data_IF_102617757427
#
_entry.id   IF_102617757427
#
_cell.length_a   1.000
_cell.length_b   1.000
_cell.length_c   1.000
_cell.angle_alpha   90.00
_cell.angle_beta   90.00
_cell.angle_gamma   90.00
#
_symmetry.space_group_name_H-M   'P 1'
#
loop_
_entity.id
_entity.type
_entity.pdbx_description
1 polymer ?
#
# COMPACT_ATOMS: atom_id res chain seq x y z
N UNK A 1 55.30 -9.74 56.46
CA UNK A 1 53.84 -8.50 57.53
C UNK A 1 54.83 -7.48 57.05
N UNK A 2 54.79 -6.80 55.92
CA UNK A 2 53.84 -5.56 55.82
C UNK A 2 52.74 -5.71 54.71
N UNK A 3 51.77 -5.71 54.29
CA UNK A 3 50.71 -4.95 53.30
C UNK A 3 50.75 -3.76 53.00
N UNK A 4 50.51 -3.30 51.80
CA UNK A 4 50.36 -2.05 51.53
C UNK A 4 49.49 -2.22 50.27
N UNK A 5 47.70 -2.54 50.99
CA UNK A 5 47.47 -2.03 50.28
C UNK A 5 46.81 -0.92 49.63
N UNK A 6 46.92 -0.39 47.98
CA UNK A 6 46.39 0.84 47.28
C UNK A 6 45.13 0.72 46.90
N UNK A 7 44.32 1.16 47.82
CA UNK A 7 42.78 1.63 47.66
C UNK A 7 43.15 2.82 46.75
N UNK A 8 42.38 2.92 45.53
CA UNK A 8 42.72 3.74 44.29
C UNK A 8 41.01 4.15 44.69
N UNK A 9 40.53 5.39 45.72
CA UNK A 9 39.46 5.62 46.20
C UNK A 9 38.83 6.62 44.50
N UNK A 10 38.60 6.26 43.58
CA UNK A 10 37.83 6.92 42.80
C UNK A 10 36.37 7.59 42.95
N UNK A 11 36.26 8.86 42.91
CA UNK A 11 35.26 9.19 44.06
C UNK A 11 34.19 9.41 43.33
N UNK A 12 33.33 9.29 43.86
CA UNK A 12 31.68 8.94 43.48
C UNK A 12 31.42 9.10 42.38
N UNK A 13 31.35 10.98 42.37
CA UNK A 13 31.47 11.50 41.42
C UNK A 13 31.53 11.36 40.16
N UNK A 14 33.16 11.04 40.47
CA UNK A 14 34.15 11.12 38.84
C UNK A 14 33.64 9.26 38.30
N UNK A 15 32.62 8.77 38.74
CA UNK A 15 32.33 7.48 38.23
C UNK A 15 30.94 8.13 37.83
N UNK A 16 30.19 8.66 38.27
CA UNK A 16 28.63 9.47 37.98
C UNK A 16 29.14 10.03 37.15
N UNK A 17 29.85 11.15 36.87
CA UNK A 17 29.92 11.48 35.60
C UNK A 17 30.68 11.01 34.19
N UNK A 18 31.41 9.43 34.63
CA UNK A 18 31.76 8.96 33.62
C UNK A 18 30.11 7.97 32.96
N UNK A 19 29.41 7.13 34.08
CA UNK A 19 27.86 6.99 33.24
C UNK A 19 27.36 7.68 33.05
N UNK A 20 27.61 9.25 33.32
CA UNK A 20 26.19 9.88 32.75
C UNK A 20 26.40 10.41 31.05
N UNK A 21 27.84 10.78 30.90
CA UNK A 21 28.64 10.91 30.14
C UNK A 21 28.55 9.75 28.70
N UNK A 22 28.36 8.19 29.24
CA UNK A 22 28.20 6.96 28.49
C UNK A 22 26.43 6.69 28.47
N UNK A 23 25.84 7.10 29.08
CA UNK A 23 24.10 7.50 29.02
C UNK A 23 23.54 8.41 27.95
N UNK A 24 24.47 9.86 27.82
CA UNK A 24 24.10 10.66 27.21
C UNK A 24 23.90 10.53 25.42
N UNK A 25 23.03 9.55 25.12
CA UNK A 25 22.49 9.47 23.83
C UNK A 25 22.32 10.91 23.05
N UNK A 26 23.08 10.87 22.09
CA UNK A 26 22.83 12.00 21.26
C UNK A 26 21.81 11.78 20.50
N UNK A 27 20.30 12.45 20.60
CA UNK A 27 19.52 12.95 20.60
C UNK A 27 19.58 14.10 19.74
N UNK A 28 20.11 14.50 18.44
CA UNK A 28 20.12 15.41 17.32
C UNK A 28 18.85 16.07 17.18
N UNK A 29 18.38 16.99 18.11
CA UNK A 29 17.24 18.06 17.64
C UNK A 29 17.59 19.20 17.15
N UNK A 30 16.95 18.77 15.56
CA UNK A 30 16.70 20.13 14.74
C UNK A 30 18.13 20.99 15.51
N UNK A 31 19.39 20.99 15.43
CA UNK A 31 19.99 22.33 14.90
C UNK A 31 20.26 23.04 14.01
N UNK A 32 20.02 24.54 13.50
CA UNK A 32 20.18 24.92 12.11
C UNK A 32 21.39 24.56 11.69
N UNK A 33 22.30 23.53 10.80
CA UNK A 33 23.61 23.21 10.00
C UNK A 33 24.15 24.56 9.11
N UNK A 34 24.90 24.84 9.06
CA UNK A 34 25.68 26.11 8.59
C UNK A 34 25.15 25.33 7.11
N UNK A 35 25.37 25.90 5.68
CA UNK A 35 25.03 25.92 4.31
C UNK A 35 26.57 24.72 4.12
N UNK A 36 27.60 25.21 4.43
CA UNK A 36 29.06 24.75 4.19
C UNK A 36 28.95 23.06 4.52
N UNK A 37 28.33 23.02 6.14
CA UNK A 37 28.72 21.31 6.25
C UNK A 37 27.05 20.31 5.66
N UNK A 38 25.88 20.95 5.40
CA UNK A 38 25.27 20.99 4.23
C UNK A 38 25.29 20.07 3.40
N UNK A 39 26.57 21.07 2.44
CA UNK A 39 27.03 20.53 1.21
C UNK A 39 28.03 19.38 1.64
N UNK A 40 28.40 18.74 2.65
CA UNK A 40 29.36 17.91 2.73
C UNK A 40 28.73 16.85 3.68
N UNK A 41 27.27 16.95 3.48
CA UNK A 41 26.73 15.84 4.41
C UNK A 41 25.61 15.38 2.99
N UNK A 42 26.23 14.42 2.54
CA UNK A 42 25.37 13.59 1.17
C UNK A 42 24.37 12.17 2.10
N UNK A 43 23.30 12.10 1.89
CA UNK A 43 22.63 11.18 2.15
C UNK A 43 22.00 11.19 3.70
N UNK A 44 21.84 12.69 4.44
CA UNK A 44 20.64 13.46 5.22
C UNK A 44 19.21 12.76 4.99
N UNK A 45 18.44 12.15 5.69
CA UNK A 45 17.23 11.63 5.67
C UNK A 45 16.33 11.93 7.10
N UNK A 46 15.19 12.27 6.94
CA UNK A 46 14.03 12.12 8.30
C UNK A 46 13.43 10.66 8.22
N UNK A 47 14.07 10.52 9.94
CA UNK A 47 13.54 9.41 9.99
C UNK A 47 12.42 9.72 11.16
N UNK A 48 11.34 8.86 10.53
CA UNK A 48 9.59 9.24 10.75
C UNK A 48 9.54 7.92 11.68
N UNK A 49 9.04 7.83 12.76
CA UNK A 49 8.53 7.08 13.78
C UNK A 49 6.53 6.97 13.77
N UNK A 50 5.70 6.68 13.39
CA UNK A 50 4.74 6.65 13.72
C UNK A 50 4.28 5.57 14.87
N UNK A 51 4.01 6.24 15.71
CA UNK A 51 3.48 5.81 17.19
C UNK A 51 1.97 5.94 17.73
N UNK A 52 1.01 4.90 17.77
CA UNK A 52 -0.55 4.50 18.10
C UNK A 52 -1.41 5.63 17.53
N UNK A 53 -0.85 5.56 15.63
CA UNK A 53 -1.89 6.04 15.12
C UNK A 53 -3.00 5.33 14.50
N UNK A 54 -3.86 5.97 14.30
CA UNK A 54 -5.03 5.74 14.01
C UNK A 54 -5.84 6.97 12.56
N UNK A 55 -6.62 6.02 12.11
CA UNK A 55 -7.36 7.53 11.04
C UNK A 55 -8.53 6.57 10.79
N UNK A 56 -9.25 7.59 10.68
CA UNK A 56 -10.90 6.85 10.22
C UNK A 56 -11.60 8.03 9.79
N UNK A 57 -12.18 8.21 8.66
CA UNK A 57 -12.95 9.35 7.55
C UNK A 57 -14.42 9.35 8.17
N UNK A 58 -14.43 10.11 8.94
CA UNK A 58 -15.77 11.25 9.52
C UNK A 58 -16.62 11.46 8.71
N UNK A 59 -17.72 11.72 8.77
CA UNK A 59 -19.01 12.75 8.27
C UNK A 59 -18.29 14.46 7.89
N UNK A 60 -18.00 14.87 6.64
CA UNK A 60 -17.78 16.31 6.97
C UNK A 60 -18.74 17.08 7.87
N UNK A 61 -18.77 18.22 8.33
CA UNK A 61 -19.11 18.99 9.04
C UNK A 61 -18.12 20.56 9.58
N UNK A 62 -18.92 20.89 9.01
CA UNK A 62 -18.18 22.76 9.90
C UNK A 62 -18.42 22.72 10.88
N UNK A 63 -17.80 23.98 11.42
CA UNK A 63 -18.22 25.11 12.67
C UNK A 63 -18.50 24.11 13.84
N UNK A 64 -17.46 22.67 14.10
CA UNK A 64 -17.32 22.18 15.08
C UNK A 64 -16.26 22.95 16.28
N UNK A 65 -16.94 23.32 17.38
CA UNK A 65 -15.77 23.20 18.70
C UNK A 65 -14.89 22.28 18.81
N UNK A 66 -13.58 22.90 19.78
CA UNK A 66 -12.93 22.03 19.55
C UNK A 66 -12.76 20.63 20.19
N UNK A 67 -14.26 20.97 21.19
CA UNK A 67 -14.27 19.35 22.51
C UNK A 67 -15.42 18.82 21.94
N UNK A 68 -16.35 19.21 20.21
CA UNK A 68 -17.47 18.56 19.48
C UNK A 68 -16.36 17.81 19.05
N UNK A 69 -15.01 18.21 18.48
CA UNK A 69 -13.84 17.54 17.50
C UNK A 69 -13.67 16.49 18.47
N UNK A 70 -13.18 16.59 19.48
CA UNK A 70 -12.69 15.41 20.25
C UNK A 70 -13.65 14.51 21.06
N UNK A 71 -14.37 14.96 20.61
CA UNK A 71 -15.29 13.85 21.39
C UNK A 71 -16.29 12.53 20.08
N UNK A 72 -15.97 13.58 18.82
CA UNK A 72 -16.24 12.98 17.69
C UNK A 72 -15.35 11.84 17.20
N UNK A 73 -14.27 11.79 17.39
CA UNK A 73 -12.93 10.74 17.45
C UNK A 73 -13.53 9.73 17.97
N UNK A 74 -14.14 9.41 19.05
CA UNK A 74 -14.16 8.50 19.92
C UNK A 74 -15.81 7.77 19.13
N UNK A 75 -16.54 8.78 18.52
CA UNK A 75 -17.95 8.70 18.39
C UNK A 75 -17.96 7.65 16.76
N UNK A 76 -18.12 6.37 16.80
CA UNK A 76 -18.21 5.97 15.48
C UNK A 76 -19.57 5.47 14.47
N UNK A 77 -20.31 6.91 15.32
CA UNK A 77 -21.75 6.82 14.34
C UNK A 77 -21.48 8.20 13.55
N UNK A 78 -20.31 8.80 13.34
CA UNK A 78 -19.86 9.57 12.36
C UNK A 78 -18.77 9.16 10.96
N UNK A 79 -18.84 7.85 11.02
CA UNK A 79 -17.60 7.21 10.10
C UNK A 79 -18.38 6.70 8.99
N UNK A 80 -19.12 7.81 8.45
CA UNK A 80 -19.39 7.99 7.06
C UNK A 80 -18.58 9.17 6.02
N UNK A 81 -17.47 9.47 6.25
CA UNK A 81 -16.42 10.48 5.47
C UNK A 81 -16.92 9.65 4.48
N UNK A 82 -16.46 10.55 3.36
CA UNK A 82 -16.49 9.53 1.56
C UNK A 82 -15.38 10.29 0.78
N UNK A 83 -15.30 8.87 -0.40
CA UNK A 83 -14.45 9.25 -1.38
C UNK A 83 -15.75 9.03 -2.32
N UNK A 84 -16.15 10.13 -3.37
CA UNK A 84 -17.30 9.83 -4.24
C UNK A 84 -16.19 9.77 -5.52
N UNK A 85 -16.64 8.74 -6.33
CA UNK A 85 -15.74 8.68 -7.93
C UNK A 85 -17.01 7.97 -8.74
N UNK A 86 -16.85 9.33 -9.90
CA UNK A 86 -17.79 9.06 -10.58
C UNK A 86 -17.31 9.06 -12.05
N UNK A 87 -17.45 8.12 -12.68
CA UNK A 87 -16.95 8.27 -13.72
C UNK A 87 -18.13 8.99 -15.20
N UNK A 88 -16.78 9.57 -15.70
CA UNK A 88 -17.27 10.78 -16.88
C UNK A 88 -17.24 10.12 -17.67
N UNK A 89 -17.48 11.27 -18.76
CA UNK A 89 -18.01 10.48 -20.20
C UNK A 89 -18.78 10.08 -20.41
N UNK A 90 -19.66 9.71 -22.08
CA UNK A 90 -20.78 8.97 -22.58
C UNK A 90 -20.65 7.69 -22.23
N UNK A 91 -21.85 6.46 -22.46
CA UNK A 91 -22.14 5.35 -22.54
C UNK A 91 -21.15 5.19 -23.93
N UNK A 92 -20.82 4.62 -24.18
CA UNK A 92 -21.10 3.58 -26.07
C UNK A 92 -21.84 3.45 -26.62
N UNK A 93 -21.87 3.97 -27.90
CA UNK A 93 -23.05 3.10 -28.38
C UNK A 93 -23.82 1.48 -27.78
N UNK A 94 -22.01 0.64 -28.07
CA UNK A 94 -22.56 -0.87 -28.18
C UNK A 94 -22.96 -1.05 -26.65
N UNK A 95 -22.57 -0.38 -25.24
CA UNK A 95 -23.09 -0.20 -23.94
C UNK A 95 -24.27 0.39 -23.57
N UNK A 96 -24.95 1.15 -24.44
CA UNK A 96 -26.68 1.99 -24.08
C UNK A 96 -27.13 0.22 -25.10
N UNK A 97 -26.61 -0.14 -26.09
CA UNK A 97 -27.50 -1.12 -26.83
C UNK A 97 -27.35 -2.41 -25.75
N UNK A 98 -26.71 -2.41 -24.74
CA UNK A 98 -26.46 -3.86 -23.76
C UNK A 98 -27.28 -3.08 -22.48
N UNK A 99 -28.04 -2.16 -22.17
CA UNK A 99 -28.72 -1.93 -21.53
C UNK A 99 -27.75 -0.99 -20.29
N UNK A 100 -26.22 -0.77 -20.23
CA UNK A 100 -25.83 -0.26 -19.35
C UNK A 100 -26.28 1.04 -19.07
N UNK A 101 -25.68 0.92 -17.58
CA UNK A 101 -25.95 2.31 -16.82
C UNK A 101 -24.29 2.72 -16.39
N UNK A 102 -24.50 4.20 -15.70
CA UNK A 102 -23.54 4.81 -15.79
C UNK A 102 -23.26 3.96 -13.79
N UNK A 103 -22.04 3.76 -13.44
CA UNK A 103 -21.80 3.70 -12.30
C UNK A 103 -21.97 5.17 -11.49
N UNK A 104 -22.12 5.15 -9.90
CA UNK A 104 -21.59 6.47 -9.15
C UNK A 104 -21.48 5.26 -7.65
N UNK A 105 -20.41 5.26 -7.58
CA UNK A 105 -19.25 5.00 -6.58
C UNK A 105 -19.15 5.89 -5.18
N UNK A 106 -19.70 5.43 -4.16
CA UNK A 106 -19.31 5.97 -2.87
C UNK A 106 -18.60 5.56 -1.78
N UNK A 107 -17.57 5.65 -1.13
CA UNK A 107 -16.41 4.83 -0.43
C UNK A 107 -16.49 5.67 0.78
N UNK A 108 -17.01 4.80 1.79
CA UNK A 108 -17.36 5.51 3.14
C UNK A 108 -16.61 5.28 3.93
N UNK A 109 -15.67 5.52 5.92
CA UNK A 109 -15.69 5.19 6.33
C UNK A 109 -14.04 4.81 6.46
N UNK A 110 -13.25 5.11 5.46
CA UNK A 110 -12.11 4.70 5.56
C UNK A 110 -11.51 4.67 7.01
N UNK A 111 -10.51 3.19 7.04
CA UNK A 111 -10.17 3.74 8.65
C UNK A 111 -8.84 2.80 8.56
N UNK A 112 -7.87 3.37 8.88
CA UNK A 112 -6.47 2.62 9.62
C UNK A 112 -6.30 2.10 10.73
N UNK A 113 -6.39 1.37 11.27
CA UNK A 113 -5.72 0.85 12.82
C UNK A 113 -5.00 -0.46 13.07
N UNK A 114 -4.90 -1.01 14.63
CA UNK A 114 -3.98 -2.21 14.90
C UNK A 114 -5.26 -3.59 14.28
N UNK A 115 -4.42 -3.96 13.63
CA UNK A 115 -4.79 -5.30 13.09
C UNK A 115 -5.56 -5.86 14.86
N UNK A 116 -6.51 -6.68 14.34
CA UNK A 116 -7.51 -7.53 15.92
C UNK A 116 -7.96 -8.49 15.42
N UNK A 117 -7.68 -9.19 14.37
CA UNK A 117 -8.92 -10.77 14.16
C UNK A 117 -10.15 -10.63 13.89
N UNK A 118 -10.96 -9.51 14.01
CA UNK A 118 -12.25 -9.39 13.79
C UNK A 118 -12.61 -8.88 11.97
N UNK A 119 -12.88 -9.60 11.34
CA UNK A 119 -13.38 -9.38 10.21
C UNK A 119 -14.43 -8.78 9.67
N UNK A 120 -15.27 -8.66 10.90
CA UNK A 120 -16.82 -7.82 10.90
C UNK A 120 -16.71 -6.17 11.03
N UNK A 121 -15.63 -6.22 12.24
CA UNK A 121 -15.09 -4.99 12.24
C UNK A 121 -14.20 -4.15 11.05
N UNK A 122 -14.69 -2.75 10.86
CA UNK A 122 -13.67 -1.72 9.96
C UNK A 122 -12.57 -1.53 10.78
N UNK A 123 -12.45 -1.22 11.60
CA UNK A 123 -11.58 -0.06 12.63
C UNK A 123 -11.81 -1.33 14.37
N UNK A 124 -10.80 -0.97 14.39
CA UNK A 124 -10.30 -1.59 16.15
C UNK A 124 -10.48 -0.43 16.89
N UNK A 125 -9.88 1.02 16.22
CA UNK A 125 -9.85 1.72 17.29
C UNK A 125 -8.96 1.59 18.05
N UNK A 126 -7.70 0.85 17.58
CA UNK A 126 -6.45 1.02 18.43
C UNK A 126 -5.70 1.36 17.61
N UNK A 127 -4.72 2.00 18.41
CA UNK A 127 -3.68 2.64 17.28
C UNK A 127 -2.16 1.79 17.06
N UNK A 128 -1.75 1.67 15.87
CA UNK A 128 -0.62 0.98 15.41
C UNK A 128 0.63 2.06 15.59
N UNK A 129 1.51 0.78 15.42
CA UNK A 129 2.97 1.53 15.37
C UNK A 129 4.02 1.02 14.27
N UNK A 130 4.35 1.97 13.68
CA UNK A 130 4.64 1.79 12.53
C UNK A 130 6.32 2.10 12.22
N UNK A 131 7.51 0.92 12.72
CA UNK A 131 8.58 1.25 13.19
C UNK A 131 9.46 0.91 14.18
N UNK A 132 10.27 0.91 14.00
CA UNK A 132 11.03 0.95 15.51
C UNK A 132 12.34 2.17 15.35
N UNK A 133 12.85 2.82 16.45
CA UNK A 133 13.92 3.08 16.34
C UNK A 133 15.02 3.26 15.51
N UNK A 134 15.21 1.28 15.64
CA UNK A 134 16.33 0.40 14.72
C UNK A 134 16.29 0.17 13.36
N UNK A 135 14.75 0.47 12.89
CA UNK A 135 13.99 0.66 11.64
C UNK A 135 13.08 1.04 11.87
N UNK A 136 13.01 2.64 11.21
CA UNK A 136 12.16 3.52 10.93
C UNK A 136 11.55 3.65 9.73
N UNK A 137 10.08 4.61 9.59
CA UNK A 137 10.53 4.98 8.18
C UNK A 137 11.02 6.21 8.13
N UNK A 138 11.60 6.16 6.53
CA UNK A 138 13.09 6.72 6.16
C UNK A 138 12.58 7.73 4.86
N UNK A 139 12.63 9.66 4.82
CA UNK A 139 12.72 9.93 3.92
C UNK A 139 13.87 10.68 3.77
N UNK A 140 14.51 10.30 2.21
CA UNK A 140 15.80 10.96 2.07
C UNK A 140 15.97 11.19 0.49
N UNK A 141 17.20 11.83 0.62
CA UNK A 141 18.05 11.99 -0.93
C UNK A 141 19.00 10.86 -0.96
N UNK A 142 19.09 10.61 -2.19
CA UNK A 142 20.36 9.34 -2.31
C UNK A 142 20.68 9.41 -3.67
N UNK A 143 22.23 9.23 -4.39
CA UNK A 143 22.64 9.45 -5.26
C UNK A 143 22.74 8.03 -5.39
N UNK A 144 22.70 7.09 -6.75
CA UNK A 144 22.47 6.16 -7.52
C UNK A 144 23.49 5.73 -8.93
N UNK A 145 24.55 5.19 -9.55
CA UNK A 145 25.09 4.86 -10.34
C UNK A 145 23.82 4.00 -11.02
N UNK A 146 23.43 5.02 -12.45
CA UNK A 146 22.65 3.94 -13.33
C UNK A 146 23.02 4.10 -14.61
N UNK A 147 21.79 3.93 -15.78
CA UNK A 147 22.23 4.38 -17.04
C UNK A 147 21.43 4.90 -17.62
N UNK A 148 22.17 5.88 -18.82
CA UNK A 148 20.54 6.40 -19.50
C UNK A 148 20.22 5.54 -20.40
N UNK A 149 19.49 6.01 -20.80
CA UNK A 149 18.22 5.08 -21.95
C UNK A 149 19.59 4.69 -23.23
N UNK A 150 20.59 5.25 -23.70
CA UNK A 150 21.07 4.90 -24.30
C UNK A 150 22.20 4.03 -23.99
N UNK A 151 22.63 3.08 -22.85
CA UNK A 151 23.36 2.51 -22.12
C UNK A 151 24.47 2.99 -21.58
N UNK A 152 24.66 4.83 -20.83
CA UNK A 152 25.41 4.93 -20.52
C UNK A 152 25.43 5.55 -19.13
N UNK A 153 26.95 4.95 -18.29
CA UNK A 153 26.73 5.00 -16.86
C UNK A 153 26.60 6.98 -16.54
N UNK A 154 26.08 6.88 -15.86
CA UNK A 154 25.47 8.40 -15.46
C UNK A 154 24.76 8.56 -13.95
N UNK A 155 25.57 9.52 -13.15
CA UNK A 155 25.07 9.87 -11.23
C UNK A 155 23.20 10.03 -11.66
N UNK A 156 22.63 9.47 -10.49
CA UNK A 156 20.96 9.90 -10.60
C UNK A 156 21.23 10.59 -8.95
N UNK A 157 20.36 11.16 -8.42
CA UNK A 157 20.14 11.42 -7.34
C UNK A 157 18.38 11.20 -7.49
N UNK A 158 17.85 10.84 -6.09
CA UNK A 158 16.11 10.41 -6.10
C UNK A 158 16.10 10.34 -4.30
N UNK A 159 14.71 11.19 -4.57
CA UNK A 159 13.91 11.50 -3.28
C UNK A 159 13.18 10.41 -2.94
N UNK A 160 13.76 9.39 -1.60
CA UNK A 160 13.12 8.46 -1.38
C UNK A 160 12.03 8.52 -0.30
N UNK A 161 10.80 8.00 -0.25
CA UNK A 161 10.06 7.77 1.23
C UNK A 161 10.07 5.72 0.98
N UNK A 162 10.71 5.32 1.89
CA UNK A 162 11.05 3.88 2.63
C UNK A 162 10.18 3.55 3.67
N UNK A 163 9.77 2.44 4.06
CA UNK A 163 9.10 2.00 5.30
C UNK A 163 9.81 1.23 5.34
N UNK A 164 9.84 0.45 6.77
CA UNK A 164 11.10 -0.11 7.62
C UNK A 164 11.22 -1.03 6.86
N UNK A 165 12.54 -1.71 6.72
CA UNK A 165 13.01 -3.12 5.98
C UNK A 165 12.29 -4.20 6.70
N UNK A 166 12.32 -5.09 5.75
CA UNK A 166 11.75 -6.27 6.01
C UNK A 166 12.80 -7.00 6.37
N UNK A 167 12.92 -8.13 7.11
CA UNK A 167 14.15 -9.11 7.63
C UNK A 167 13.93 -9.86 6.83
N UNK A 168 15.32 -10.72 6.37
CA UNK A 168 15.38 -11.60 5.45
C UNK A 168 14.87 -12.96 6.30
N UNK A 169 14.48 -13.02 7.69
CA UNK A 169 13.90 -13.95 8.44
C UNK A 169 12.37 -13.88 8.18
N UNK A 170 12.01 -13.35 7.85
CA UNK A 170 10.76 -13.06 7.34
C UNK A 170 10.00 -12.46 8.88
N UNK A 171 10.58 -11.91 9.85
CA UNK A 171 10.46 -11.36 10.95
C UNK A 171 9.82 -10.21 10.66
N UNK A 172 8.50 -9.80 11.27
CA UNK A 172 7.67 -8.51 11.12
C UNK A 172 7.72 -7.67 12.70
N UNK A 173 8.60 -6.72 12.99
CA UNK A 173 9.10 -6.08 13.94
C UNK A 173 7.55 -5.42 14.86
N UNK A 174 6.78 -5.38 13.88
CA UNK A 174 5.81 -4.00 14.22
C UNK A 174 4.33 -4.53 14.21
N UNK A 175 3.41 -3.71 14.40
CA UNK A 175 1.90 -3.97 14.63
C UNK A 175 1.27 -4.16 13.44
N UNK A 176 1.18 -5.25 12.55
CA UNK A 176 0.33 -5.16 11.71
C UNK A 176 -0.74 -4.02 11.34
N UNK A 177 -1.50 -3.86 10.23
CA UNK A 177 -2.35 -2.88 10.05
C UNK A 177 -3.53 -3.70 9.82
N UNK A 178 -4.66 -2.85 10.09
CA UNK A 178 -6.20 -3.17 9.70
C UNK A 178 -6.82 -2.20 8.78
N UNK A 179 -7.03 -2.09 7.34
CA UNK A 179 -7.46 -1.45 5.91
C UNK A 179 -9.29 -1.83 6.86
N UNK A 180 -9.85 -0.71 6.45
CA UNK A 180 -11.35 -1.24 6.57
C UNK A 180 -11.67 -0.53 5.82
N UNK A 181 -13.09 -0.15 5.14
CA UNK A 181 -13.97 0.46 4.03
C UNK A 181 -15.24 0.33 4.30
N UNK A 182 -16.27 0.64 3.78
CA UNK A 182 -17.58 0.51 3.69
C UNK A 182 -18.02 0.72 2.16
N UNK A 183 -18.96 0.89 0.76
CA UNK A 183 -19.57 1.42 0.01
C UNK A 183 -20.80 1.13 -0.71
N UNK A 184 -21.50 2.23 -1.54
CA UNK A 184 -22.57 2.07 -2.42
C UNK A 184 -22.11 2.35 -4.04
N UNK A 185 -22.22 1.24 -4.40
CA UNK A 185 -22.07 1.22 -5.62
C UNK A 185 -23.04 1.59 -6.36
N UNK A 186 -23.62 2.46 -6.80
CA UNK A 186 -25.21 2.84 -7.53
C UNK A 186 -25.10 2.50 -9.45
N UNK A 187 -26.01 2.48 -9.78
CA UNK A 187 -26.53 2.46 -10.94
C UNK A 187 -27.44 4.06 -11.04
N UNK A 188 -26.98 4.42 -12.67
CA UNK A 188 -27.58 5.61 -12.75
C UNK A 188 -28.94 5.73 -14.00
N UNK A 189 -29.71 6.24 -13.49
CA UNK A 189 -30.20 6.50 -15.03
C UNK A 189 -29.62 7.77 -15.42
N UNK A 190 -29.35 7.56 -16.87
CA UNK A 190 -28.29 9.00 -17.63
C UNK A 190 -29.26 9.94 -17.69
N UNK A 191 -30.97 10.16 -17.48
CA UNK A 191 -31.45 10.87 -18.11
C UNK A 191 -32.29 12.11 -17.34
N UNK A 192 -31.90 11.55 -15.68
CA UNK A 192 -32.19 12.26 -14.60
C UNK A 192 -31.27 13.10 -14.13
N UNK A 193 -31.39 14.54 -14.10
CA UNK A 193 -30.68 15.58 -13.30
C UNK A 193 -30.70 15.58 -12.03
N UNK A 194 -29.78 15.87 -11.46
CA UNK A 194 -30.01 16.03 -9.56
C UNK A 194 -28.54 17.38 -9.43
N UNK A 195 -29.49 18.02 -8.34
CA UNK A 195 -28.78 19.37 -8.04
C UNK A 195 -27.72 18.42 -6.97
N UNK A 196 -26.33 18.99 -6.79
CA UNK A 196 -24.88 18.33 -6.03
C UNK A 196 -25.01 19.26 -4.51
N UNK A 197 -24.90 18.72 -3.86
CA UNK A 197 -24.71 19.47 -1.94
C UNK A 197 -23.05 19.52 -2.32
N UNK A 198 -22.71 21.15 -2.13
CA UNK A 198 -21.21 21.38 -2.02
C UNK A 198 -20.78 20.85 -0.80
N UNK A 199 -21.48 20.49 0.09
CA UNK A 199 -20.85 20.27 1.65
C UNK A 199 -20.64 18.33 1.78
N UNK A 200 -21.43 17.72 0.70
CA UNK A 200 -20.97 16.09 0.85
C UNK A 200 -20.50 15.65 -0.56
N UNK A 201 -20.34 16.75 -1.93
CA UNK A 201 -20.28 16.29 -3.18
C UNK A 201 -21.29 15.29 -3.52
N UNK A 202 -22.53 14.65 -2.69
CA UNK A 202 -23.75 14.11 -3.65
C UNK A 202 -24.75 15.05 -4.39
N UNK A 203 -25.44 14.22 -4.79
CA UNK A 203 -27.07 14.32 -5.05
C UNK A 203 -27.53 14.82 -4.04
N UNK A 204 -28.43 16.14 -4.02
CA UNK A 204 -29.41 16.77 -2.94
C UNK A 204 -30.27 15.53 -3.14
N UNK A 205 -30.74 14.25 -3.61
CA UNK A 205 -31.94 13.68 -3.69
C UNK A 205 -31.46 12.28 -4.16
N UNK A 206 -32.06 11.06 -4.29
CA UNK A 206 -31.86 9.73 -4.35
C UNK A 206 -32.49 9.81 -5.99
N UNK A 207 -33.13 10.79 -6.64
CA UNK A 207 -33.64 10.94 -7.97
C UNK A 207 -32.15 10.69 -9.29
N UNK A 208 -32.58 9.59 -10.06
CA UNK A 208 -31.54 8.85 -10.89
C UNK A 208 -30.81 7.64 -10.56
N UNK A 209 -30.99 7.25 -8.99
CA UNK A 209 -30.60 6.23 -8.94
C UNK A 209 -31.35 4.89 -9.18
N UNK A 210 -30.81 3.97 -9.77
CA UNK A 210 -31.84 2.93 -9.93
C UNK A 210 -31.60 1.73 -9.02
N UNK A 211 -30.53 1.06 -8.75
CA UNK A 211 -30.11 0.16 -7.89
C UNK A 211 -28.69 0.62 -7.48
N UNK A 212 -28.55 -0.82 -6.32
CA UNK A 212 -27.20 0.04 -5.08
C UNK A 212 -26.84 -1.72 -4.88
N UNK A 213 -25.45 -1.87 -4.52
CA UNK A 213 -24.54 -2.97 -4.20
C UNK A 213 -23.58 -1.84 -3.29
N UNK A 214 -24.17 -2.02 -2.09
CA UNK A 214 -23.48 -2.27 -0.49
C UNK A 214 -22.54 -3.13 -0.58
N UNK A 215 -21.36 -2.69 -0.14
CA UNK A 215 -19.93 -3.58 -0.29
C UNK A 215 -19.15 -2.72 1.47
N UNK A 216 -18.89 -3.85 2.56
CA UNK A 216 -17.32 -4.36 3.33
C UNK A 216 -16.40 -4.71 2.60
N UNK A 217 -15.16 -3.82 2.82
CA UNK A 217 -13.89 -4.13 2.81
C UNK A 217 -13.14 -4.53 4.29
N UNK A 218 -12.20 -5.37 4.57
CA UNK A 218 -12.00 -5.64 6.05
C UNK A 218 -10.37 -6.41 5.85
N UNK A 219 -9.49 -5.60 5.49
CA UNK A 219 -8.42 -6.17 5.23
C UNK A 219 -7.47 -6.59 6.57
N UNK A 220 -7.29 -7.63 6.87
CA UNK A 220 -6.13 -7.55 8.77
C UNK A 220 -5.37 -8.30 8.09
N UNK A 221 -4.50 -7.83 9.25
CA UNK A 221 -2.67 -8.58 9.09
C UNK A 221 -1.57 -7.28 7.94
N UNK A 222 -2.04 -6.83 7.72
CA UNK A 222 -1.52 -5.82 6.56
C UNK A 222 -0.33 -4.91 6.92
N UNK A 223 0.62 -5.47 6.14
CA UNK A 223 2.39 -5.05 6.38
C UNK A 223 3.02 -4.17 5.28
N UNK A 224 3.48 -3.08 5.26
CA UNK A 224 4.43 -2.45 4.24
C UNK A 224 6.17 -2.46 4.50
N UNK A 225 6.54 -3.05 5.30
CA UNK A 225 7.68 -2.97 5.28
C UNK A 225 8.53 -3.92 4.24
N UNK A 226 9.34 -3.03 3.73
CA UNK A 226 10.44 -3.15 2.20
C UNK A 226 9.33 -2.43 1.24
N UNK A 227 8.68 -1.48 1.36
CA UNK A 227 8.26 -0.75 0.44
C UNK A 227 8.44 0.55 -0.12
N UNK A 228 8.80 0.83 -1.32
CA UNK A 228 9.66 2.36 -1.26
C UNK A 228 8.85 2.87 -2.49
N UNK A 229 9.01 4.51 -2.29
CA UNK A 229 9.00 5.24 -3.27
C UNK A 229 9.93 6.10 -3.79
N UNK A 230 10.90 6.14 -4.96
CA UNK A 230 11.70 7.00 -5.43
C UNK A 230 11.08 7.84 -6.58
N UNK A 231 11.26 9.18 -6.77
CA UNK A 231 10.80 10.65 -7.07
C UNK A 231 12.49 11.10 -7.63
N UNK A 232 12.61 11.03 -8.90
CA UNK A 232 13.60 11.29 -9.60
C UNK A 232 13.52 11.96 -11.46
N UNK A 233 14.39 12.56 -11.24
CA UNK A 233 14.77 13.50 -12.90
C UNK A 233 14.56 12.18 -13.69
N UNK A 234 14.07 11.52 -14.78
CA UNK A 234 14.54 10.66 -16.03
C UNK A 234 15.75 10.82 -16.70
N UNK A 235 16.40 10.13 -17.22
CA UNK A 235 17.79 10.23 -17.74
C UNK A 235 17.68 10.39 -19.19
N UNK A 236 18.89 11.09 -19.97
CA UNK A 236 18.43 11.57 -21.31
C UNK A 236 18.96 10.37 -22.33
N UNK A 237 18.78 10.90 -23.39
CA UNK A 237 19.21 9.91 -24.83
C UNK A 237 18.45 8.72 -25.16
N UNK A 238 17.27 8.92 -25.00
CA UNK A 238 15.85 8.05 -24.97
C UNK A 238 15.58 8.05 -26.81
N UNK A 239 16.09 8.74 -27.61
CA UNK A 239 16.04 8.35 -28.96
C UNK A 239 16.98 7.61 -29.28
N UNK A 240 18.27 7.75 -28.77
CA UNK A 240 19.65 6.83 -29.59
C UNK A 240 18.99 5.35 -29.52
N UNK A 241 18.30 5.36 -28.60
CA UNK A 241 17.56 3.71 -28.45
C UNK A 241 16.24 3.67 -29.21
N UNK A 242 16.01 4.39 -29.70
CA UNK A 242 14.34 4.26 -30.47
C UNK A 242 13.30 4.76 -29.56
N UNK A 243 13.51 5.01 -28.23
CA UNK A 243 12.55 5.64 -27.63
C UNK A 243 11.92 6.96 -28.03
N UNK A 244 10.98 7.50 -27.38
CA UNK A 244 10.51 8.77 -27.49
C UNK A 244 11.25 10.00 -26.88
N UNK A 245 11.43 11.12 -26.99
CA UNK A 245 12.23 12.32 -26.73
C UNK A 245 11.25 12.45 -25.52
N UNK A 246 10.25 12.38 -25.30
CA UNK A 246 9.66 12.73 -23.61
C UNK A 246 9.76 12.23 -22.96
N UNK A 247 10.72 11.04 -23.28
CA UNK A 247 11.36 10.17 -21.60
C UNK A 247 12.83 10.60 -21.15
N UNK A 248 12.89 11.42 -21.85
CA UNK A 248 14.06 12.12 -21.22
C UNK A 248 13.84 13.60 -20.60
N UNK A 249 14.77 13.39 -18.81
CA UNK A 249 14.71 14.85 -18.15
C UNK A 249 13.53 14.66 -17.42
N UNK A 250 11.92 13.96 -17.66
CA UNK A 250 10.63 14.28 -17.04
C UNK A 250 11.05 13.79 -15.42
N UNK A 251 9.54 14.02 -15.01
CA UNK A 251 9.35 13.74 -13.45
C UNK A 251 9.21 11.76 -13.28
N UNK A 252 10.36 11.28 -13.07
CA UNK A 252 10.20 9.38 -13.21
C UNK A 252 9.32 9.24 -11.60
N UNK A 253 9.19 8.20 -11.68
CA UNK A 253 8.84 7.35 -10.30
C UNK A 253 9.34 6.22 -10.40
N UNK A 254 10.09 5.36 -9.91
CA UNK A 254 9.63 4.10 -8.95
C UNK A 254 9.32 3.78 -8.04
N UNK A 255 8.47 2.52 -7.50
CA UNK A 255 8.07 2.02 -6.68
C UNK A 255 8.26 0.73 -6.51
N UNK A 256 8.11 0.64 -4.84
CA UNK A 256 8.24 -1.14 -4.47
C UNK A 256 7.10 -1.03 -3.55
N UNK A 257 5.49 -1.44 -4.00
CA UNK A 257 4.54 -1.35 -2.91
C UNK A 257 4.52 -2.95 -2.42
N UNK A 258 4.41 -3.09 -1.42
CA UNK A 258 4.29 -4.52 -0.54
C UNK A 258 2.70 -4.72 0.29
N UNK A 259 1.81 -5.15 0.14
CA UNK A 259 0.85 -5.10 0.75
C UNK A 259 0.70 -6.77 1.24
N UNK A 260 1.54 -7.10 2.31
CA UNK A 260 1.65 -8.06 2.48
C UNK A 260 0.46 -8.79 3.91
N UNK A 261 0.49 -9.98 4.20
CA UNK A 261 -0.24 -10.09 5.24
C UNK A 261 0.04 -11.86 6.20
N UNK A 262 1.32 -12.38 5.65
CA UNK A 262 1.70 -13.57 5.85
C UNK A 262 2.75 -13.92 5.15
N UNK A 263 4.08 -13.97 6.27
CA UNK A 263 5.19 -13.71 5.45
C UNK A 263 5.78 -15.99 5.58
N UNK A 264 4.72 -16.29 6.52
CA UNK A 264 4.20 -17.74 6.67
C UNK A 264 3.69 -18.41 6.07
N UNK A 265 3.15 -18.23 4.99
CA UNK A 265 1.61 -18.68 4.17
C UNK A 265 2.13 -20.13 4.13
N UNK A 266 3.02 -20.47 3.70
CA UNK A 266 2.84 -22.23 2.95
C UNK A 266 3.17 -23.60 4.57
N UNK A 267 3.01 -22.66 5.62
CA UNK A 267 2.82 -23.93 6.94
C UNK A 267 1.19 -23.51 6.80
N UNK A 268 0.43 -23.11 6.06
CA UNK A 268 -0.65 -22.71 6.76
C UNK A 268 -2.25 -23.25 6.37
N UNK A 269 -2.71 -24.62 7.29
CA UNK A 269 -3.83 -25.40 6.94
C UNK A 269 -4.71 -25.20 7.35
N UNK A 270 -5.06 -23.69 7.50
CA UNK A 270 -6.13 -23.20 8.41
C UNK A 270 -6.51 -21.67 8.21
N UNK A 271 -8.02 -21.25 8.03
CA UNK A 271 -8.41 -19.97 7.76
C UNK A 271 -7.63 -19.33 9.10
N UNK A 272 -7.18 -17.92 9.12
CA UNK A 272 -6.86 -16.78 10.01
C UNK A 272 -7.37 -15.57 9.97
N UNK A 273 -8.44 -15.72 10.47
CA UNK A 273 -9.34 -14.29 10.37
C UNK A 273 -8.40 -12.74 10.87
N UNK A 274 -6.86 -13.31 11.34
CA UNK A 274 -6.04 -11.85 11.22
C UNK A 274 -4.97 -11.89 10.18
N UNK A 275 -5.13 -12.25 9.11
CA UNK A 275 -4.60 -12.53 7.44
C UNK A 275 -5.07 -12.33 7.10
N UNK A 276 -6.00 -11.49 6.35
CA UNK A 276 -7.49 -11.58 5.75
C UNK A 276 -7.86 -10.39 4.95
N UNK A 277 -8.28 -10.23 3.58
CA UNK A 277 -8.92 -9.66 3.17
C UNK A 277 -10.60 -10.05 2.46
N UNK A 278 -11.48 -9.75 3.86
CA UNK A 278 -12.76 -10.07 3.68
C UNK A 278 -13.58 -8.53 2.44
N UNK A 279 -14.31 -9.01 1.46
CA UNK A 279 -15.41 -7.93 0.58
C UNK A 279 -16.80 -8.92 1.39
N UNK A 280 -17.44 -8.36 2.11
CA UNK A 280 -19.21 -9.01 1.78
C UNK A 280 -20.03 -7.68 1.72
N UNK A 281 -21.09 -8.31 1.29
CA UNK A 281 -22.28 -7.73 0.28
C UNK A 281 -23.54 -7.68 1.33
N UNK A 282 -23.97 -8.99 2.30
CA UNK A 282 -24.86 -8.85 3.05
C UNK A 282 -25.27 -8.01 4.11
N UNK A 283 -25.64 -6.93 4.00
CA UNK A 283 -26.31 -6.18 5.41
C UNK A 283 -26.99 -7.40 6.60
N UNK A 284 -26.66 -6.74 7.89
CA UNK A 284 -27.33 -7.79 9.37
C UNK A 284 -28.46 -6.99 9.59
N UNK A 285 -28.88 -5.78 9.28
CA UNK A 285 -29.82 -5.45 9.16
C UNK A 285 -30.59 -4.15 8.12
N UNK A 286 -31.61 -5.00 7.49
CA UNK A 286 -32.00 -4.60 6.82
C UNK A 286 -33.24 -3.23 6.77
N UNK A 287 -32.77 -1.80 7.04
CA UNK A 287 -33.23 -0.89 7.52
C UNK A 287 -34.10 -0.81 5.93
N UNK A 288 -35.13 -1.06 5.89
CA UNK A 288 -36.35 -1.35 4.61
C UNK A 288 -37.19 -0.20 4.90
N UNK A 289 -37.10 1.00 6.11
CA UNK A 289 -37.75 2.20 5.75
C UNK A 289 -37.98 2.79 4.50
N UNK A 290 -36.63 2.76 4.12
CA UNK A 290 -35.53 3.12 2.98
C UNK A 290 -36.33 2.64 1.53
N UNK A 291 -36.71 1.51 1.49
CA UNK A 291 -36.85 0.64 0.47
C UNK A 291 -37.85 0.95 -0.01
N UNK A 292 -38.16 0.87 -1.54
CA UNK A 292 -39.02 1.01 -2.15
C UNK A 292 -40.22 -0.18 -2.00
N UNK A 293 -41.28 -0.11 -2.65
CA UNK A 293 -42.29 -1.75 -2.27
C UNK A 293 -41.68 -2.45 -3.18
N UNK A 294 -41.18 -2.79 -4.12
CA UNK A 294 -39.75 -3.90 -4.51
C UNK A 294 -39.04 -4.06 -4.42
N UNK A 295 -38.57 -3.45 -3.40
CA UNK A 295 -37.45 -4.27 -2.46
C UNK A 295 -36.04 -3.39 -2.67
N UNK A 296 -36.22 -2.22 -3.64
CA UNK A 296 -34.85 -1.81 -3.82
C UNK A 296 -34.62 -0.55 -2.39
N UNK A 297 -33.22 -0.75 -2.13
CA UNK A 297 -32.94 0.14 -1.01
C UNK A 297 -31.98 0.88 -1.71
N UNK A 298 -32.31 2.16 -1.64
CA UNK A 298 -31.53 2.97 -2.37
C UNK A 298 -31.03 4.66 -1.08
N UNK A 299 -30.90 4.27 -0.07
CA UNK A 299 -30.35 4.78 1.11
C UNK A 299 -28.78 5.04 1.01
N UNK A 300 -28.14 6.12 1.76
CA UNK A 300 -27.14 6.41 1.74
C UNK A 300 -26.76 7.37 2.29
N UNK A 301 -25.72 7.67 3.47
CA UNK A 301 -25.47 8.59 4.36
C UNK A 301 -25.00 9.80 3.65
N UNK A 302 -24.50 9.74 2.30
CA UNK A 302 -24.22 10.94 1.40
C UNK A 302 -25.30 11.76 1.17
N UNK A 303 -26.51 11.34 1.07
CA UNK A 303 -27.70 11.83 0.68
C UNK A 303 -28.86 11.75 1.54
N UNK A 304 -29.13 10.56 2.22
CA UNK A 304 -30.38 10.46 3.14
C UNK A 304 -29.88 10.54 4.72
N UNK A 305 -28.28 11.10 4.81
CA UNK A 305 -27.78 10.45 6.36
C UNK A 305 -27.91 9.29 6.91
N UNK A 306 -27.68 9.26 7.99
CA UNK A 306 -27.84 7.82 8.79
C UNK A 306 -25.86 7.66 8.86
N UNK A 307 -26.21 6.44 9.83
CA UNK A 307 -24.93 5.92 10.72
C UNK A 307 -24.17 5.27 9.44
N UNK A 308 -23.03 4.45 9.78
CA UNK A 308 -22.42 2.76 8.80
C UNK A 308 -23.49 2.09 9.13
N UNK A 309 -23.56 0.52 7.58
CA UNK A 309 -24.55 0.23 7.81
C UNK A 309 -23.46 -0.99 8.95
N UNK A 310 -24.24 -2.19 9.55
CA UNK A 310 -24.10 -3.51 9.79
C UNK A 310 -24.12 -4.06 8.59
N UNK A 311 -22.75 -5.26 8.45
CA UNK A 311 -23.19 -6.48 7.58
C UNK A 311 -22.85 -8.08 8.25
N UNK A 312 -23.29 -8.57 8.03
CA UNK A 312 -23.52 -10.03 8.36
C UNK A 312 -22.16 -10.82 8.50
N UNK A 313 -21.82 -11.40 9.82
CA UNK A 313 -21.06 -11.91 10.32
C UNK A 313 -20.22 -12.47 9.65
N UNK A 314 -20.54 -13.01 8.81
CA UNK A 314 -20.40 -14.70 8.20
C UNK A 314 -19.91 -14.58 6.46
N UNK A 315 -20.85 -13.95 6.05
CA UNK A 315 -20.34 -14.12 4.85
C UNK A 315 -19.86 -12.79 3.86
N UNK A 316 -19.20 -13.44 2.73
CA UNK A 316 -18.66 -12.84 2.09
C UNK A 316 -17.50 -13.82 1.52
N UNK A 317 -16.29 -12.93 0.38
CA UNK A 317 -15.36 -13.39 -0.34
C UNK A 317 -14.35 -13.33 0.58
N UNK A 318 -13.51 -14.46 0.93
CA UNK A 318 -12.38 -14.33 1.79
C UNK A 318 -11.15 -14.68 1.06
N UNK A 319 -10.68 -13.86 1.22
CA UNK A 319 -8.93 -13.69 0.45
C UNK A 319 -7.76 -14.30 1.25
N UNK A 320 -7.92 -15.06 2.05
CA UNK A 320 -6.47 -15.44 3.19
C UNK A 320 -4.75 -15.24 2.58
N UNK A 321 -4.62 -15.02 3.35
CA UNK A 321 -2.84 -14.66 3.46
C UNK A 321 -2.59 -14.32 2.38
N UNK A 322 -3.33 -13.42 1.68
CA UNK A 322 -2.88 -11.78 0.33
C UNK A 322 -1.57 -11.97 0.74
N UNK A 323 -0.62 -11.92 -0.19
CA UNK A 323 0.48 -10.94 -0.33
C UNK A 323 0.96 -10.21 -1.20
N UNK A 324 1.05 -9.63 -1.98
CA UNK A 324 1.15 -8.63 -2.96
C UNK A 324 2.21 -8.13 -3.10
N UNK A 325 3.23 -8.08 -3.57
CA UNK A 325 4.52 -7.14 -4.12
C UNK A 325 4.79 -6.71 -5.50
N UNK A 326 4.35 -5.25 -5.71
CA UNK A 326 4.15 -4.87 -6.68
C UNK A 326 5.55 -3.81 -7.29
N UNK A 327 6.29 -4.00 -8.01
CA UNK A 327 7.17 -3.65 -8.72
C UNK A 327 6.80 -2.27 -9.64
N UNK A 328 6.97 -1.36 -9.48
CA UNK A 328 5.69 -0.22 -10.61
C UNK A 328 7.69 0.37 -11.00
N UNK A 329 8.41 -0.45 -11.73
CA UNK A 329 9.05 0.54 -12.69
C UNK A 329 10.57 0.24 -11.64
N UNK A 330 11.73 0.78 -12.25
CA UNK A 330 12.89 1.16 -11.33
C UNK A 330 13.34 2.20 -11.90
N UNK A 331 14.45 2.30 -11.37
CA UNK A 331 15.41 3.64 -12.47
C UNK A 331 16.12 3.39 -13.77
N UNK A 332 16.19 1.99 -14.22
CA UNK A 332 16.04 2.00 -15.20
C UNK A 332 14.80 2.07 -16.14
N UNK A 333 13.93 1.74 -15.91
CA UNK A 333 12.82 1.64 -16.63
C UNK A 333 11.79 2.61 -15.84
N UNK A 334 11.29 3.70 -15.80
CA UNK A 334 10.89 4.69 -14.94
C UNK A 334 9.23 4.60 -15.26
N UNK A 335 8.53 4.92 -13.85
CA UNK A 335 7.23 5.36 -14.16
C UNK A 335 6.89 6.79 -14.74
N UNK A 336 6.79 7.42 -15.67
CA UNK A 336 6.94 8.82 -15.86
C UNK A 336 5.30 9.47 -16.00
N UNK A 337 5.39 10.77 -15.89
CA UNK A 337 4.21 11.37 -15.99
C UNK A 337 4.60 12.35 -17.07
N UNK A 338 3.76 12.30 -18.10
CA UNK A 338 4.05 12.76 -19.84
C UNK A 338 2.61 13.98 -19.95
N UNK A 339 3.07 14.42 -21.19
CA UNK A 339 2.08 14.86 -21.20
C UNK A 339 2.47 15.21 -23.30
N UNK A 340 1.57 15.42 -23.78
CA UNK A 340 1.89 15.17 -25.59
C UNK A 340 1.17 16.67 -25.54
N UNK A 341 0.85 17.70 -24.80
CA UNK A 341 -0.14 19.35 -24.78
C UNK A 341 -1.25 19.19 -25.15
N UNK A 342 -1.84 17.93 -25.12
CA UNK A 342 -2.64 17.94 -24.67
C UNK A 342 -3.71 17.27 -24.12
N UNK A 343 -2.67 16.06 -23.72
CA UNK A 343 -3.59 14.76 -22.56
C UNK A 343 -2.71 14.70 -21.74
N UNK A 344 -2.67 14.22 -21.14
CA UNK A 344 -1.88 13.81 -19.66
C UNK A 344 -1.66 12.62 -19.72
N UNK A 345 -0.59 11.79 -19.69
CA UNK A 345 -0.41 10.44 -19.39
C UNK A 345 0.65 9.75 -18.10
N UNK A 346 0.21 8.71 -17.48
CA UNK A 346 1.08 7.95 -17.02
C UNK A 346 1.25 6.73 -17.90
N UNK A 347 2.90 6.80 -17.90
CA UNK A 347 3.56 5.65 -18.74
C UNK A 347 4.53 5.30 -18.06
N UNK A 348 4.32 3.73 -17.89
CA UNK A 348 6.09 2.78 -17.26
C UNK A 348 6.60 2.75 -18.96
N UNK A 349 7.74 3.73 -18.69
CA UNK A 349 8.63 3.69 -20.22
C UNK A 349 8.58 2.06 -20.58
N UNK A 350 8.90 1.84 -21.74
CA UNK A 350 9.58 0.67 -22.57
C UNK A 350 11.18 0.26 -22.08
N UNK A 351 11.40 -0.52 -21.98
CA UNK A 351 12.95 -1.09 -21.66
C UNK A 351 13.53 -1.06 -22.95
N UNK A 352 14.61 -0.17 -23.11
CA UNK A 352 15.53 0.13 -23.81
C UNK A 352 16.19 -1.41 -24.63
N UNK A 353 16.11 -1.16 -26.26
CA UNK A 353 16.71 -2.82 -26.39
C UNK A 353 18.45 -2.65 -26.59
N UNK A 354 18.86 -2.11 -25.26
CA UNK A 354 20.60 -2.11 -24.31
C UNK A 354 21.07 -2.48 -23.91
N UNK A 355 21.97 -3.66 -23.74
CA UNK A 355 22.19 -4.50 -22.76
C UNK A 355 22.84 -4.15 -21.93
N UNK A 356 23.31 -3.46 -21.31
CA UNK A 356 23.77 -2.46 -19.91
C UNK A 356 22.41 -2.74 -19.22
N UNK A 357 21.20 -2.36 -19.87
CA UNK A 357 19.69 -2.27 -19.57
C UNK A 357 19.21 -3.23 -19.22
N UNK A 358 18.52 -3.70 -20.20
CA UNK A 358 17.85 -4.85 -20.14
C UNK A 358 18.42 -6.07 -19.40
N UNK A 359 19.33 -6.06 -19.15
CA UNK A 359 20.11 -7.39 -18.32
C UNK A 359 20.34 -6.88 -16.42
N UNK A 360 19.81 -5.76 -16.35
CA UNK A 360 19.52 -5.09 -14.85
C UNK A 360 17.73 -5.37 -14.60
N UNK A 361 17.00 -5.90 -15.78
CA UNK A 361 15.46 -5.69 -15.51
C UNK A 361 14.97 -7.39 -15.84
N UNK A 362 15.97 -8.55 -16.48
CA UNK A 362 15.26 -9.76 -17.20
C UNK A 362 16.35 -10.60 -16.62
N UNK A 363 15.08 -11.70 -15.86
CA UNK A 363 15.98 -12.57 -15.66
C UNK A 363 16.38 -14.02 -16.28
N UNK A 364 17.27 -14.86 -16.34
CA UNK A 364 17.61 -15.55 -17.03
C UNK A 364 17.21 -16.82 -15.61
N UNK A 365 16.20 -17.60 -16.24
CA UNK A 365 15.28 -18.36 -15.24
C UNK A 365 16.22 -19.79 -15.61
N UNK A 366 17.14 -19.88 -16.63
CA UNK A 366 17.81 -21.39 -16.73
C UNK A 366 18.96 -21.12 -15.99
N UNK A 367 19.73 -19.94 -14.97
CA UNK A 367 20.89 -19.82 -13.95
C UNK A 367 22.02 -20.04 -14.80
N UNK A 368 21.80 -20.13 -16.22
CA UNK A 368 23.01 -20.42 -16.83
C UNK A 368 24.21 -18.97 -17.17
N UNK A 369 23.46 -17.51 -17.14
CA UNK A 369 24.12 -16.47 -17.26
C UNK A 369 23.41 -15.36 -16.32
N UNK A 370 24.61 -15.53 -15.73
CA UNK A 370 24.38 -14.30 -14.14
C UNK A 370 24.70 -12.81 -14.86
N UNK A 371 24.88 -12.54 -15.80
CA UNK A 371 24.59 -11.25 -16.71
C UNK A 371 23.15 -10.91 -16.44
N UNK A 372 22.17 -11.54 -16.54
CA UNK A 372 20.80 -11.19 -16.01
C UNK A 372 20.68 -11.14 -14.44
N UNK A 373 20.30 -9.78 -13.75
CA UNK A 373 20.23 -9.13 -12.50
C UNK A 373 18.68 -9.81 -12.05
N UNK A 374 18.18 -9.28 -12.67
CA UNK A 374 16.39 -9.53 -12.67
C UNK A 374 15.83 -10.60 -11.05
N UNK A 375 15.17 -10.20 -10.75
CA UNK A 375 14.75 -10.99 -9.57
C UNK A 375 13.20 -10.61 -9.40
N UNK A 376 12.23 -11.70 -8.67
CA UNK A 376 11.27 -11.48 -7.71
C UNK A 376 11.24 -10.77 -6.60
N UNK A 377 10.31 -10.45 -6.39
CA UNK A 377 10.34 -9.24 -5.16
C UNK A 377 9.16 -10.84 -4.24
N UNK A 378 9.34 -11.10 -3.24
CA UNK A 378 7.96 -12.10 -2.57
C UNK A 378 8.45 -11.68 -1.15
N UNK A 379 7.53 -12.69 -0.09
CA UNK A 379 7.88 -12.16 1.13
C UNK A 379 9.00 -12.73 1.62
N UNK A 380 9.87 -13.10 1.01
CA UNK A 380 11.09 -13.73 1.33
C UNK A 380 12.06 -13.27 0.75
N UNK A 381 11.81 -13.37 -0.14
CA UNK A 381 13.46 -12.51 -1.67
C UNK A 381 13.04 -10.99 -2.11
N UNK A 382 13.29 -10.19 -1.82
CA UNK A 382 13.36 -8.90 -2.93
C UNK A 382 14.40 -8.17 -3.56
N UNK A 383 15.56 -8.99 -4.16
CA UNK A 383 16.61 -8.34 -4.96
C UNK A 383 18.14 -8.72 -3.36
N UNK A 384 18.51 -8.04 -3.40
CA UNK A 384 19.96 -8.15 -2.92
C UNK A 384 19.60 -8.02 -1.57
N UNK A 385 20.22 -8.71 -0.71
CA UNK A 385 19.39 -8.58 0.70
C UNK A 385 21.30 -7.91 1.37
N UNK A 386 20.69 -6.97 2.45
CA UNK A 386 21.86 -6.17 3.02
C UNK A 386 21.76 -6.93 4.73
N UNK A 387 22.95 -6.83 4.84
CA UNK A 387 23.07 -6.57 6.50
C UNK A 387 23.80 -5.42 7.09
N UNK A 388 22.64 -4.52 8.33
CA UNK A 388 22.96 -3.74 8.76
C UNK A 388 22.84 -4.07 10.33
N UNK A 389 24.16 -3.43 11.20
CA UNK A 389 23.76 -3.61 12.54
C UNK A 389 23.14 -4.45 12.78
N UNK A 390 24.38 -5.87 12.09
CA UNK A 390 23.96 -7.68 12.57
C UNK A 390 23.03 -8.24 12.04
N UNK A 391 21.94 -7.32 11.50
CA UNK A 391 20.32 -7.92 11.33
C UNK A 391 20.39 -8.04 9.29
N UNK A 392 20.14 -9.37 9.21
CA UNK A 392 19.93 -9.29 7.51
C UNK A 392 18.38 -8.66 7.30
N UNK A 393 18.14 -8.20 6.30
CA UNK A 393 17.34 -7.42 5.90
C UNK A 393 16.97 -7.54 4.21
N UNK A 394 15.96 -7.96 3.45
CA UNK A 394 15.75 -8.21 2.03
C UNK A 394 15.96 -7.05 1.23
N UNK A 395 16.32 -7.30 -0.04
CA UNK A 395 16.46 -6.12 -0.55
C UNK A 395 15.22 -5.53 -1.05
N UNK A 396 15.81 -4.22 -2.07
CA UNK A 396 14.44 -3.86 -2.46
C UNK A 396 15.01 -3.18 -3.98
N UNK A 397 15.67 -4.17 -4.88
CA UNK A 397 16.04 -4.04 -5.97
C UNK A 397 15.46 -5.11 -7.13
N UNK A 398 14.57 -5.73 -6.19
CA UNK A 398 13.67 -6.62 -7.28
C UNK A 398 12.85 -6.00 -8.59
N UNK A 399 13.12 -6.66 -9.54
CA UNK A 399 12.16 -5.88 -11.08
C UNK A 399 10.93 -6.69 -11.67
N UNK A 400 10.59 -7.99 -10.45
CA UNK A 400 9.56 -8.45 -11.10
C UNK A 400 8.46 -8.79 -9.67
N UNK A 401 7.34 -8.65 -10.19
CA UNK A 401 6.16 -8.58 -8.81
C UNK A 401 5.90 -9.99 -8.65
N UNK A 402 4.93 -10.05 -7.55
CA UNK A 402 4.32 -11.27 -7.11
C UNK A 402 2.81 -10.96 -6.11
N UNK A 403 2.07 -11.81 -6.45
CA UNK A 403 1.13 -12.04 -5.67
C UNK A 403 0.69 -13.62 -5.25
N UNK A 404 0.13 -13.69 -4.19
CA UNK A 404 0.38 -15.14 -3.45
C UNK A 404 -1.02 -14.50 -2.87
N UNK A 405 -1.87 -15.84 -3.01
CA UNK A 405 -2.74 -15.87 -1.69
C UNK A 405 -3.10 -17.35 -1.42
N UNK A 406 -3.60 -17.36 -0.41
CA UNK A 406 -3.48 -18.73 0.94
C UNK A 406 -2.23 -19.39 0.81
N UNK A 407 -3.01 -20.50 0.75
CA UNK A 407 -1.51 -21.54 1.50
C UNK A 407 -0.20 -21.65 0.19
N UNK A 408 0.52 -20.72 0.34
CA UNK A 408 1.63 -20.51 -0.56
C UNK A 408 3.09 -20.94 0.15
N UNK A 409 3.78 -22.07 -0.48
CA UNK A 409 4.88 -21.98 0.63
C UNK A 409 6.24 -21.04 -0.89
N UNK A 410 7.55 -21.28 -0.56
CA UNK A 410 8.49 -20.92 -1.22
C UNK A 410 9.43 -22.50 -1.91
N UNK A 411 9.38 -22.50 -3.19
CA UNK A 411 10.28 -23.54 -3.87
C UNK A 411 11.83 -23.51 -3.77
N UNK A 412 12.53 -24.36 -4.74
CA UNK A 412 13.62 -24.02 -5.38
C UNK A 412 13.76 -22.81 -6.11
N UNK A 413 15.14 -21.76 -5.88
CA UNK A 413 15.00 -20.86 -6.69
C UNK A 413 14.08 -19.34 -6.24
N UNK A 414 13.39 -19.26 -4.87
CA UNK A 414 12.85 -18.36 -4.56
C UNK A 414 11.30 -18.25 -5.52
N UNK A 415 11.12 -19.33 -5.68
CA UNK A 415 9.33 -19.09 -6.49
C UNK A 415 7.97 -19.74 -5.40
N UNK A 416 7.78 -18.92 -6.07
CA UNK A 416 6.62 -19.30 -5.46
C UNK A 416 5.27 -20.85 -5.77
N UNK A 417 5.29 -21.45 -4.67
CA UNK A 417 4.03 -22.77 -4.79
C UNK A 417 2.98 -22.71 -4.08
N UNK A 418 1.94 -22.64 -5.21
CA UNK A 418 0.82 -22.74 -4.27
C UNK A 418 -0.09 -24.15 -3.42
N UNK A 419 -0.35 -24.29 -2.72
CA UNK A 419 -0.26 -25.75 -2.04
C UNK A 419 -1.87 -25.85 -3.11
N UNK A 420 -1.94 -27.73 -3.76
CA UNK A 420 -2.46 -27.92 -4.28
C UNK A 420 -3.23 -28.95 -3.74
N UNK A 421 -3.05 -29.44 -2.47
CA UNK A 421 -3.91 -30.51 -1.26
C UNK A 421 -5.25 -30.03 -1.23
N UNK A 422 -5.60 -30.74 -0.50
CA UNK A 422 -7.05 -30.51 0.28
C UNK A 422 -6.75 -29.88 1.54
N UNK A 423 -5.55 -29.35 2.55
CA UNK A 423 -5.36 -28.44 3.12
C UNK A 423 -4.83 -27.49 2.98
N UNK A 424 -5.25 -26.86 1.75
CA UNK A 424 -5.17 -25.67 0.75
C UNK A 424 -5.75 -24.63 1.20
N UNK A 425 -5.71 -23.46 1.75
CA UNK A 425 -6.87 -22.48 2.13
C UNK A 425 -6.39 -21.23 1.39
N UNK A 426 -7.08 -19.72 1.06
CA UNK A 426 -7.21 -19.48 0.05
C UNK A 426 -8.20 -18.79 -0.59
N UNK A 427 -9.00 -18.96 -1.58
CA UNK A 427 -10.08 -17.85 -1.73
C UNK A 427 -11.46 -18.74 -1.52
N UNK A 428 -12.28 -17.82 -0.19
CA UNK A 428 -13.41 -18.97 0.18
C UNK A 428 -14.61 -18.11 0.00
N UNK A 429 -15.26 -18.28 -0.32
CA UNK A 429 -16.93 -17.85 -0.39
C UNK A 429 -17.38 -18.28 0.79
N UNK A 430 -17.91 -17.45 1.56
CA UNK A 430 -18.99 -17.87 2.52
C UNK A 430 -20.73 -17.81 3.07
N UNK A 431 -21.51 -18.18 2.87
CA UNK A 431 -22.92 -17.37 2.59
C UNK A 431 -23.04 -17.10 4.43
N UNK A 432 -24.49 -16.63 4.40
CA UNK A 432 -25.00 -15.82 5.67
C UNK A 432 -24.79 -17.00 6.46
N UNK A 433 -25.03 -18.23 6.78
CA UNK A 433 -24.94 -19.42 7.59
C UNK A 433 -23.62 -19.71 7.42
N UNK A 434 -22.27 -18.99 6.86
CA UNK A 434 -21.17 -19.58 6.94
C UNK A 434 -20.71 -20.95 6.59
N UNK A 435 -21.44 -21.34 5.65
CA UNK A 435 -21.11 -22.49 4.41
C UNK A 435 -20.05 -21.67 3.83
N UNK A 436 -19.02 -22.69 3.68
CA UNK A 436 -17.45 -22.22 3.00
C UNK A 436 -17.96 -23.26 2.03
N UNK A 437 -17.16 -22.22 0.79
CA UNK A 437 -16.77 -22.53 -0.34
C UNK A 437 -15.40 -22.50 -0.65
N UNK A 438 -14.33 -23.47 -0.16
CA UNK A 438 -12.78 -22.77 -0.52
C UNK A 438 -12.37 -23.42 -2.04
N UNK A 439 -12.01 -22.42 -2.90
CA UNK A 439 -11.85 -22.60 -4.50
C UNK A 439 -9.68 -22.87 -4.32
N UNK A 440 -9.45 -22.62 -3.49
CA UNK A 440 -8.17 -22.87 -3.18
C UNK A 440 -7.13 -21.62 -2.58
N UNK A 441 -5.64 -21.94 -2.73
CA UNK A 441 -4.75 -21.39 -2.90
C UNK A 441 -3.83 -20.81 -4.81
N UNK A 442 -3.98 -19.65 -4.75
CA UNK A 442 -3.35 -19.01 -6.10
C UNK A 442 -1.55 -18.47 -5.56
N UNK A 443 -0.77 -18.88 -6.52
CA UNK A 443 0.31 -17.95 -6.62
C UNK A 443 0.61 -17.03 -8.05
N UNK A 444 0.91 -15.85 -8.15
CA UNK A 444 1.67 -15.37 -9.55
C UNK A 444 2.91 -15.39 -9.29
N UNK A 445 4.16 -15.77 -10.12
CA UNK A 445 5.52 -15.38 -9.62
C UNK A 445 6.27 -14.91 -11.10
N UNK A 446 6.92 -13.68 -11.27
CA UNK A 446 7.54 -13.07 -12.38
C UNK A 446 6.86 -11.98 -12.66
N UNK A 447 6.07 -11.78 -12.18
CA UNK A 447 5.16 -10.47 -12.89
C UNK A 447 5.94 -9.36 -13.27
N UNK A 448 5.93 -9.06 -14.49
CA UNK A 448 7.14 -8.06 -14.96
C UNK A 448 6.03 -6.96 -16.46
N UNK A 449 6.25 -6.12 -15.99
CA UNK A 449 5.21 -4.90 -17.04
C UNK A 449 6.38 -4.50 -17.81
N UNK A 450 6.13 -4.83 -19.26
CA UNK A 450 7.37 -4.38 -20.48
C UNK A 450 7.10 -2.88 -20.27
N UNK A 451 5.86 -2.63 -20.60
CA UNK A 451 5.17 -1.19 -21.28
C UNK A 451 3.75 -1.14 -20.50
N UNK A 452 3.49 0.35 -19.78
CA UNK A 452 2.16 0.67 -19.80
C UNK A 452 2.07 1.61 -20.12
N UNK A 453 0.54 2.15 -20.48
CA UNK A 453 0.05 3.82 -20.65
C UNK A 453 -1.11 3.68 -20.85
N UNK A 454 -1.47 4.28 -19.70
CA UNK A 454 -2.80 5.26 -19.24
C UNK A 454 -2.57 6.70 -19.80
N UNK A 455 -3.58 7.31 -20.95
CA UNK A 455 -3.87 8.48 -21.43
C UNK A 455 -4.80 9.09 -21.03
N UNK A 456 -4.91 10.49 -20.76
CA UNK A 456 -6.08 10.99 -21.29
C UNK A 456 -6.91 11.04 -22.71
N UNK A 457 -8.36 11.30 -23.01
CA UNK A 457 -8.70 11.13 -24.07
C UNK A 457 -8.73 12.72 -24.19
N UNK A 458 -8.28 13.95 -23.82
CA UNK A 458 -8.72 15.34 -24.16
C UNK A 458 -9.94 15.37 -23.69
N UNK A 459 -10.49 16.71 -22.82
CA UNK A 459 -12.03 17.18 -23.44
C UNK A 459 -12.24 17.65 -25.05
#
# INVERSE_FOLDING_TARGET
MTTGHSTVNVQLAVLLLSLGLGLAHSAFALEALSDESLSQQTGEGIAILPENVKMVFQKAEDNLSSAQNKARVADRSFDTGLIRVIPVGPLSATATAAGAKKADLYLYGLALSKSDSDVNSRFSNTGLNLGTESNPWVLNVLPVNTFDFAGNLQNLSYLSLEAPLLRADGTVGTDPAKLGLWGDIFSRNSTTSTTVNPVTGAPTTLGGLEQRLRVQMVLNGLNLNGSNFKLFQTLGNAQASGLPASYNQTLGLAALIRLNTDYNAGTRTTADASRVLRISSAEANTDTSSCTSTGTCLNTPAITGGGAPSFNAQEGLYIYSPNINLVLGNVYQPLIFNTDGTNFSLELTRIPNVASIYQQIYTDYSGTNSAYKGSTCNVQSCGTASTIAGVNYQGTTATHSSISIGTVGIGSGNLLNAVNTSSAVGVTFKDPSGNAVNLGSAAIDGLMIQHFKISTTGL
#
